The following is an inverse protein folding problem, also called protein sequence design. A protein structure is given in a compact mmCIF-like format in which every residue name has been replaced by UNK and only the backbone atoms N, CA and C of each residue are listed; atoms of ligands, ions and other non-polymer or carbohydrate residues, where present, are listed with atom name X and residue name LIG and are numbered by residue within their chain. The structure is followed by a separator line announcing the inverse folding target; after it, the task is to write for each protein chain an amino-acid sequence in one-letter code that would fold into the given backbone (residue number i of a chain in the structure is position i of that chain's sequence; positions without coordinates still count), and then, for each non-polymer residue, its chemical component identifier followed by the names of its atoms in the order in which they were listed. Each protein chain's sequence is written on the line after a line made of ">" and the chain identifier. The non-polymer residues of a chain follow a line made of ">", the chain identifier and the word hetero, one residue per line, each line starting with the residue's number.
data_IF_488589127888
#
_entry.id   IF_488589127888
#
_cell.length_a   1.000
_cell.length_b   1.000
_cell.length_c   1.000
_cell.angle_alpha   90.00
_cell.angle_beta   90.00
_cell.angle_gamma   90.00
#
_symmetry.space_group_name_H-M   'P 1'
#
loop_
_entity.id
_entity.type
_entity.pdbx_description
1 polymer ?
#
# COMPACT_ATOMS: atom_id res chain seq x y z
N UNK A 1 4.43 30.75 1.45
CA UNK A 1 4.17 29.68 1.27
C UNK A 1 3.63 28.27 2.18
N UNK A 2 3.11 28.18 2.03
CA UNK A 2 2.08 26.70 3.18
C UNK A 2 3.25 25.62 2.68
N UNK A 3 3.69 25.41 3.93
CA UNK A 3 4.58 24.98 4.69
C UNK A 3 4.21 23.66 5.54
N UNK A 4 2.79 23.69 5.80
CA UNK A 4 2.42 23.22 6.61
C UNK A 4 1.26 22.32 6.36
N UNK A 5 1.12 21.05 6.40
CA UNK A 5 -0.18 19.99 5.85
C UNK A 5 -1.18 20.05 6.61
N UNK A 6 -2.17 20.62 5.56
CA UNK A 6 -3.23 20.80 5.58
C UNK A 6 -4.61 19.88 5.22
N UNK A 7 -5.77 19.84 5.26
CA UNK A 7 -6.65 19.89 4.20
C UNK A 7 -6.44 20.45 2.90
N UNK A 8 -6.78 19.09 2.38
CA UNK A 8 -6.37 20.10 0.31
C UNK A 8 -5.22 20.67 0.07
N UNK A 9 -4.05 20.05 0.50
CA UNK A 9 -2.85 20.21 0.00
C UNK A 9 -2.09 18.84 -0.57
N UNK A 10 -1.43 18.86 -1.06
CA UNK A 10 -0.68 17.74 -1.92
C UNK A 10 0.50 18.06 -1.50
N UNK A 11 1.07 16.69 -0.52
CA UNK A 11 2.40 16.40 0.38
C UNK A 11 3.48 15.53 -0.58
N UNK A 12 4.53 15.84 -0.53
CA UNK A 12 5.68 15.06 -1.18
C UNK A 12 6.40 14.30 0.44
N UNK A 13 5.84 12.89 0.24
CA UNK A 13 6.95 12.42 1.67
C UNK A 13 8.28 11.91 0.83
N UNK A 14 9.09 11.68 1.35
CA UNK A 14 10.52 10.42 1.37
C UNK A 14 10.08 9.27 2.34
N UNK A 15 9.95 8.46 2.10
CA UNK A 15 9.63 7.25 3.30
C UNK A 15 10.29 6.08 2.90
N UNK A 16 10.74 5.63 3.97
CA UNK A 16 11.41 4.11 3.98
C UNK A 16 10.76 3.20 5.51
N UNK A 17 10.10 2.18 4.33
CA UNK A 17 9.47 0.84 5.46
C UNK A 17 10.49 -0.16 5.88
N UNK A 18 10.26 0.01 6.93
CA UNK A 18 11.10 -1.55 7.88
C UNK A 18 10.39 -2.83 8.51
N UNK A 19 10.80 -3.33 8.66
CA UNK A 19 10.47 -4.60 9.63
C UNK A 19 10.60 -3.81 10.57
N UNK A 20 10.08 -4.87 11.55
CA UNK A 20 9.99 -4.48 13.50
C UNK A 20 11.66 -4.79 13.93
N UNK A 21 12.08 -5.49 12.79
CA UNK A 21 13.46 -6.49 13.52
C UNK A 21 14.60 -5.64 12.61
N UNK A 22 14.40 -4.58 12.11
CA UNK A 22 15.02 -3.75 11.26
C UNK A 22 15.61 -3.70 9.86
N UNK A 23 14.67 -4.73 9.34
CA UNK A 23 15.12 -5.20 8.15
C UNK A 23 14.57 -4.33 6.90
N UNK A 24 15.04 -3.80 5.60
CA UNK A 24 14.44 -2.61 4.61
C UNK A 24 13.16 -3.99 3.77
N UNK A 25 12.33 -3.19 4.02
CA UNK A 25 10.93 -3.88 3.10
C UNK A 25 11.18 -2.77 1.99
N UNK A 26 11.26 -1.73 1.95
CA UNK A 26 11.01 -0.83 1.17
C UNK A 26 11.96 0.32 1.12
N UNK A 27 13.10 0.87 0.18
CA UNK A 27 14.29 2.27 0.18
C UNK A 27 13.07 3.40 0.35
N UNK A 28 12.25 3.20 -0.37
CA UNK A 28 11.01 3.94 -1.02
C UNK A 28 11.87 5.63 -2.09
N UNK A 29 12.66 4.81 -2.94
CA UNK A 29 13.54 5.05 -3.71
C UNK A 29 12.82 6.49 -4.69
N UNK A 30 11.27 6.21 -4.66
CA UNK A 30 10.12 7.24 -5.27
C UNK A 30 9.55 7.68 -4.20
N UNK A 31 9.92 9.14 -4.13
CA UNK A 31 8.97 9.92 -3.01
C UNK A 31 7.19 9.95 -3.20
N UNK A 32 6.96 9.63 -2.19
CA UNK A 32 5.42 9.44 -2.18
C UNK A 32 4.54 10.65 -2.47
N UNK A 33 3.37 10.87 -3.34
CA UNK A 33 3.17 11.89 -3.55
C UNK A 33 1.39 12.12 -3.16
N UNK A 34 0.66 12.25 -2.36
CA UNK A 34 -0.39 12.42 -2.27
C UNK A 34 -1.52 13.33 -1.78
N UNK A 35 -2.37 13.50 -1.79
CA UNK A 35 -3.75 14.59 -1.37
C UNK A 35 -3.88 14.54 -0.07
N UNK A 36 -3.99 15.45 0.86
CA UNK A 36 -4.24 15.38 2.02
C UNK A 36 -5.44 16.00 2.27
N UNK A 37 -6.88 15.19 3.55
CA UNK A 37 -7.80 15.68 4.06
C UNK A 37 -8.86 14.73 3.28
N UNK A 38 -8.74 13.32 3.49
CA UNK A 38 -9.96 12.44 3.64
C UNK A 38 -9.88 11.94 2.10
N UNK A 39 -9.06 11.73 1.17
CA UNK A 39 -9.10 11.49 0.00
C UNK A 39 -8.56 10.42 -0.06
N UNK A 40 -8.09 9.05 0.68
CA UNK A 40 -7.57 7.99 0.74
C UNK A 40 -6.37 7.43 -0.10
N UNK A 41 -5.37 8.33 -0.12
CA UNK A 41 -4.27 8.67 -0.67
C UNK A 41 -3.32 8.12 -0.23
N UNK A 42 -2.85 8.26 1.93
CA UNK A 42 -2.24 7.21 2.23
C UNK A 42 -3.40 6.33 3.50
N UNK A 43 -2.22 5.28 4.74
CA UNK A 43 -3.35 5.32 5.46
C UNK A 43 -3.86 6.19 6.43
N UNK A 44 -5.06 5.69 6.63
CA UNK A 44 -5.82 7.04 8.01
C UNK A 44 -5.43 7.80 8.92
N UNK A 45 -3.97 6.35 9.86
CA UNK A 45 -3.46 6.77 10.55
C UNK A 45 -2.03 7.72 10.28
N UNK A 46 -1.24 7.49 9.41
CA UNK A 46 -0.72 7.95 8.76
C UNK A 46 -1.47 9.46 8.32
N UNK A 47 -2.01 10.32 7.81
CA UNK A 47 -2.71 10.75 7.32
C UNK A 47 -2.82 11.85 8.54
N UNK A 48 -3.55 11.45 9.57
CA UNK A 48 -3.65 12.12 11.01
C UNK A 48 -2.77 12.30 11.45
N UNK A 49 -1.35 11.78 11.61
CA UNK A 49 -0.31 11.99 12.20
C UNK A 49 0.46 13.10 11.19
N UNK A 50 0.08 12.83 10.27
CA UNK A 50 1.20 14.39 9.24
C UNK A 50 0.22 15.59 9.13
N UNK A 51 -1.53 15.40 10.04
CA UNK A 51 -1.93 16.53 9.73
C UNK A 51 -1.51 17.77 10.96
N UNK A 52 -0.92 19.15 10.36
CA UNK A 52 0.16 19.54 11.19
C UNK A 52 1.32 19.64 10.96
N UNK A 53 1.91 18.96 10.60
CA UNK A 53 3.57 19.14 10.04
C UNK A 53 3.80 19.81 9.32
N UNK A 54 4.83 20.27 9.25
CA UNK A 54 6.02 21.47 8.55
C UNK A 54 6.41 20.54 7.55
N UNK A 55 7.20 20.85 6.37
CA UNK A 55 8.39 20.50 5.42
C UNK A 55 9.77 20.65 6.07
N UNK A 56 10.72 19.73 6.44
CA UNK A 56 11.39 19.33 6.98
C UNK A 56 11.13 18.45 8.06
N UNK A 57 9.97 18.08 8.48
CA UNK A 57 9.92 17.71 9.75
C UNK A 57 10.26 15.81 9.27
N UNK A 58 10.89 15.43 10.24
CA UNK A 58 10.80 13.60 10.11
C UNK A 58 10.40 12.98 11.41
N UNK A 59 9.55 11.87 10.93
CA UNK A 59 9.25 10.83 12.35
C UNK A 59 9.35 9.64 11.56
N UNK A 60 8.87 8.93 12.75
CA UNK A 60 8.87 7.50 12.50
C UNK A 60 7.44 7.16 13.32
N UNK A 61 7.28 5.88 12.46
CA UNK A 61 5.78 5.73 13.14
C UNK A 61 5.55 4.20 13.03
N UNK A 62 5.00 3.77 13.85
CA UNK A 62 4.64 1.91 13.54
C UNK A 62 3.06 1.70 13.46
N UNK A 63 3.03 1.45 12.36
CA UNK A 63 1.86 0.87 11.91
C UNK A 63 1.59 -0.91 12.30
N UNK A 64 0.84 -0.99 13.07
CA UNK A 64 -0.35 -2.59 12.81
C UNK A 64 -0.01 -3.35 11.23
N UNK A 65 -0.83 -4.07 11.38
CA UNK A 65 -0.90 -4.74 10.41
C UNK A 65 -2.29 -4.18 10.11
N UNK A 66 -3.21 -4.01 11.03
CA UNK A 66 -4.38 -3.49 10.91
C UNK A 66 -4.89 -2.20 10.71
N UNK A 67 -3.71 -1.18 10.92
CA UNK A 67 -3.47 0.45 10.24
C UNK A 67 -2.62 0.52 8.79
N UNK A 68 -1.96 -0.99 8.02
CA UNK A 68 -1.19 -0.42 6.98
C UNK A 68 -1.87 -1.80 6.05
N UNK A 69 -1.69 -3.03 6.30
CA UNK A 69 -1.99 -3.88 4.64
C UNK A 69 -3.08 -5.13 5.37
N UNK A 70 -3.87 -4.83 6.30
CA UNK A 70 -4.47 -5.85 7.16
C UNK A 70 -3.75 -6.20 8.08
N UNK A 71 -4.90 -7.24 8.38
CA UNK A 71 -3.83 -8.98 9.14
C UNK A 71 -4.29 -9.91 8.40
N UNK A 72 -3.40 -10.97 8.65
CA UNK A 72 -3.28 -11.95 7.55
C UNK A 72 -4.32 -12.67 7.98
N UNK A 73 -5.17 -12.78 6.64
CA UNK A 73 -6.36 -13.67 6.71
C UNK A 73 -6.24 -15.05 5.78
N UNK A 74 -6.13 -16.04 7.28
CA UNK A 74 -5.97 -17.47 6.79
C UNK A 74 -7.22 -18.06 6.07
N UNK A 75 -8.71 -17.29 5.77
CA UNK A 75 -9.31 -17.46 5.06
C UNK A 75 -9.48 -16.81 3.16
N UNK A 76 -8.37 -16.12 3.15
CA UNK A 76 -7.78 -15.48 1.84
C UNK A 76 -7.20 -17.38 1.57
N UNK A 77 -6.63 -17.74 2.59
CA UNK A 77 -5.41 -19.04 1.22
C UNK A 77 -6.34 -20.28 1.17
N UNK A 78 -6.32 -20.20 0.17
CA UNK A 78 -6.93 -21.53 -0.66
C UNK A 78 -6.24 -22.51 -1.35
N UNK A 79 -6.83 -23.62 -1.19
CA UNK A 79 -6.14 -25.32 -1.31
C UNK A 79 -7.01 -25.52 -2.39
N UNK A 80 -6.94 -25.57 -3.66
CA UNK A 80 -6.93 -26.10 -5.00
C UNK A 80 -6.46 -27.18 -5.31
N UNK A 81 -7.57 -27.82 -6.70
CA UNK A 81 -6.74 -29.18 -7.40
C UNK A 81 -5.69 -28.39 -8.26
N UNK A 82 -4.89 -28.94 -8.39
CA UNK A 82 -3.54 -27.97 -9.11
C UNK A 82 -4.17 -28.60 -10.68
N UNK A 83 -5.41 -29.33 -11.31
CA UNK A 83 -6.10 -29.45 -12.75
C UNK A 83 -6.81 -28.42 -12.65
N UNK A 84 -7.36 -27.11 -11.65
CA UNK A 84 -7.82 -26.20 -12.31
C UNK A 84 -6.42 -25.30 -12.69
N UNK A 85 -5.11 -25.07 -12.54
CA UNK A 85 -4.23 -24.46 -12.96
C UNK A 85 -3.78 -25.09 -14.34
N UNK A 86 -2.87 -24.38 -14.96
CA UNK A 86 -2.53 -24.47 -15.95
C UNK A 86 -0.75 -25.33 -15.68
N UNK A 87 -0.18 -26.02 -16.91
CA UNK A 87 0.73 -26.99 -16.41
C UNK A 87 1.81 -26.50 -15.92
N UNK A 88 2.21 -25.22 -15.81
CA UNK A 88 2.98 -24.73 -15.95
C UNK A 88 3.28 -23.25 -14.67
N UNK A 89 2.43 -24.24 -13.54
CA UNK A 89 2.65 -23.38 -12.16
C UNK A 89 3.71 -23.90 -11.49
N UNK A 90 4.23 -22.51 -10.65
CA UNK A 90 5.43 -22.38 -9.96
C UNK A 90 5.38 -22.34 -8.55
N UNK A 91 6.19 -22.48 -7.28
CA UNK A 91 5.87 -21.94 -6.06
C UNK A 91 6.39 -20.57 -6.14
N UNK A 92 5.17 -18.93 -5.86
CA UNK A 92 5.64 -17.80 -5.89
C UNK A 92 4.88 -17.07 -6.76
N UNK A 93 4.57 -17.82 -8.00
CA UNK A 93 4.05 -17.07 -8.94
C UNK A 93 2.47 -16.29 -8.19
N UNK A 94 2.21 -15.54 -9.05
CA UNK A 94 0.67 -14.66 -9.17
C UNK A 94 0.10 -15.02 -10.11
N UNK A 95 -1.49 -15.01 -9.57
CA UNK A 95 -1.93 -14.88 -10.70
C UNK A 95 -3.53 -14.49 -10.63
N UNK A 96 -4.55 -13.41 -10.88
CA UNK A 96 -5.25 -12.51 -10.81
C UNK A 96 -6.62 -13.58 -11.28
N UNK A 97 -7.23 -13.35 -10.17
CA UNK A 97 -8.88 -14.43 -9.78
C UNK A 97 -9.83 -13.53 -9.91
N UNK A 98 -10.65 -13.20 -11.19
CA UNK A 98 -11.66 -12.16 -10.79
C UNK A 98 -12.78 -12.87 -9.98
N UNK A 99 -13.02 -12.16 -8.39
CA UNK A 99 -13.87 -13.19 -7.91
C UNK A 99 -15.14 -13.05 -8.40
N UNK A 100 -16.33 -14.32 -7.47
CA UNK A 100 -17.63 -14.45 -7.91
C UNK A 100 -18.30 -13.71 -8.41
N UNK A 101 -18.47 -12.65 -8.29
CA UNK A 101 -19.17 -11.33 -8.12
C UNK A 101 -18.40 -10.15 -9.11
N UNK A 102 -17.61 -10.34 -10.14
CA UNK A 102 -16.82 -9.85 -11.28
C UNK A 102 -16.18 -8.24 -10.88
N UNK A 103 -16.47 -7.85 -9.37
CA UNK A 103 -16.31 -6.52 -9.20
C UNK A 103 -14.31 -6.53 -9.07
N UNK A 104 -14.09 -7.94 -7.84
CA UNK A 104 -12.46 -7.46 -8.08
C UNK A 104 -11.78 -8.60 -8.12
N UNK A 105 -10.42 -8.04 -8.99
CA UNK A 105 -9.41 -9.07 -9.12
C UNK A 105 -8.54 -9.03 -8.12
N UNK A 106 -8.67 -9.93 -7.04
CA UNK A 106 -7.53 -10.82 -6.39
C UNK A 106 -6.72 -11.04 -7.19
N UNK A 107 -5.25 -10.84 -6.45
CA UNK A 107 -4.15 -11.47 -6.93
C UNK A 107 -3.80 -12.79 -6.12
N UNK A 108 -3.83 -13.69 -6.06
CA UNK A 108 -3.49 -14.83 -5.17
C UNK A 108 -1.91 -15.39 -5.83
N UNK A 109 -1.34 -15.48 -4.64
CA UNK A 109 0.07 -16.15 -5.16
C UNK A 109 0.55 -17.60 -4.42
N UNK A 110 0.70 -18.30 -5.09
CA UNK A 110 0.99 -20.34 -5.36
C UNK A 110 2.28 -19.83 -3.99
N UNK A 111 2.00 -20.48 -2.72
CA UNK A 111 2.62 -20.47 -2.07
C UNK A 111 3.21 -22.05 -1.75
N UNK A 112 2.37 -23.29 -1.78
CA UNK A 112 3.11 -24.39 -1.85
C UNK A 112 2.12 -25.33 -3.01
N UNK A 113 3.06 -26.51 -3.38
CA UNK A 113 2.15 -27.32 -4.38
C UNK A 113 2.42 -28.62 -3.91
N UNK A 114 1.73 -29.48 -3.41
CA UNK A 114 2.08 -30.78 -2.78
C UNK A 114 1.02 -31.35 -3.07
N UNK A 115 1.28 -33.07 -3.56
CA UNK A 115 -0.03 -34.30 -3.39
C UNK A 115 -0.50 -33.67 -4.77
N UNK A 116 -0.73 -32.88 -5.75
CA UNK A 116 -1.75 -32.47 -6.41
C UNK A 116 -2.51 -31.38 -6.51
N UNK A 117 -2.18 -31.16 -5.06
CA UNK A 117 -3.01 -29.65 -4.30
C UNK A 117 -1.91 -28.30 -4.65
N UNK A 118 -2.23 -27.47 -5.29
CA UNK A 118 -1.94 -26.06 -5.08
C UNK A 118 -2.61 -25.42 -4.09
N UNK A 119 -1.45 -24.85 -2.90
CA UNK A 119 -1.94 -23.42 -1.83
C UNK A 119 -1.74 -22.16 -2.88
N UNK A 120 -3.05 -21.45 -2.36
CA UNK A 120 -2.73 -20.20 -2.79
C UNK A 120 -3.23 -19.37 -1.66
N UNK A 121 -2.48 -18.14 -1.79
CA UNK A 121 -2.91 -16.93 -0.99
C UNK A 121 -3.19 -15.86 -1.65
N UNK A 122 -4.41 -15.34 -1.23
CA UNK A 122 -4.71 -14.16 -1.90
C UNK A 122 -4.43 -12.77 -0.83
N UNK A 123 -3.55 -13.29 0.08
CA UNK A 123 -3.65 -11.70 1.24
C UNK A 123 -2.32 -11.00 0.53
N UNK A 124 -2.29 -9.59 1.04
CA UNK A 124 -1.02 -8.52 0.50
C UNK A 124 0.24 -9.39 1.10
N UNK A 125 0.99 -9.15 -0.09
CA UNK A 125 2.59 -9.66 0.47
C UNK A 125 3.17 -9.06 2.45
N UNK A 126 3.10 -8.04 2.83
CA UNK A 126 3.29 -7.69 3.82
C UNK A 126 1.75 -7.52 4.88
N UNK A 127 0.64 -8.47 4.68
CA UNK A 127 -0.61 -8.76 5.24
C UNK A 127 0.13 -9.03 6.91
N UNK A 128 -0.40 -9.02 7.87
CA UNK A 128 0.07 -9.63 9.25
C UNK A 128 1.58 -9.08 9.46
N UNK A 129 2.06 -8.37 8.97
CA UNK A 129 3.22 -8.32 9.87
C UNK A 129 3.04 -6.28 9.33
N UNK A 130 3.78 -5.95 11.11
CA UNK A 130 3.68 -4.83 11.30
C UNK A 130 4.44 -4.04 10.38
N UNK A 131 4.69 -2.87 10.24
CA UNK A 131 5.59 -1.89 9.13
C UNK A 131 5.77 -0.72 10.01
N UNK A 132 7.31 -0.63 9.69
CA UNK A 132 7.69 1.05 10.65
C UNK A 132 8.35 1.85 9.57
N UNK A 133 7.59 2.74 9.02
CA UNK A 133 7.56 3.99 7.92
C UNK A 133 8.80 5.04 9.00
N UNK A 134 9.69 5.36 8.49
CA UNK A 134 10.42 6.74 8.53
C UNK A 134 9.92 7.72 7.52
N UNK A 135 9.28 8.23 8.40
CA UNK A 135 8.71 9.73 6.49
C UNK A 135 9.57 11.02 7.15
N UNK A 136 9.58 11.89 5.82
CA UNK A 136 10.33 12.98 5.77
C UNK A 136 9.50 13.92 4.57
N UNK A 137 9.00 14.92 5.25
CA UNK A 137 7.92 15.84 4.59
C UNK A 137 9.11 16.25 3.84
N UNK A 138 8.90 16.33 2.37
CA UNK A 138 9.59 16.76 1.66
C UNK A 138 9.56 18.20 1.17
N UNK A 139 7.98 18.06 0.60
CA UNK A 139 7.14 19.42 -0.08
C UNK A 139 5.78 19.35 0.93
N UNK A 140 5.18 20.35 0.53
CA UNK A 140 4.09 20.85 0.92
C UNK A 140 3.31 21.72 -0.12
N UNK A 141 2.54 21.73 -1.05
CA UNK A 141 1.58 22.98 -1.88
C UNK A 141 0.01 22.74 -1.94
N UNK A 142 -0.37 23.67 -1.90
CA UNK A 142 -1.50 23.92 -1.72
C UNK A 142 -2.65 23.01 -3.45
N UNK A 143 -3.45 22.02 -3.35
CA UNK A 143 -3.58 21.23 -4.34
C UNK A 143 -4.70 21.90 -5.12
N UNK A 144 -4.46 21.88 -6.51
CA UNK A 144 -5.44 22.18 -7.69
C UNK A 144 -6.95 22.37 -7.66
N UNK A 145 -7.78 23.09 -8.02
CA UNK A 145 -9.10 22.58 -8.03
C UNK A 145 -9.35 21.37 -8.77
N UNK A 146 -9.00 20.89 -9.56
CA UNK A 146 -8.83 20.00 -10.22
C UNK A 146 -8.89 18.12 -9.85
N UNK A 147 -7.29 18.57 -8.93
CA UNK A 147 -6.78 17.90 -8.06
C UNK A 147 -7.49 17.24 -6.85
N UNK A 148 -8.66 18.30 -5.94
CA UNK A 148 -9.11 18.21 -4.85
C UNK A 148 -10.69 17.35 -5.59
N UNK A 149 -11.05 17.78 -7.08
CA UNK A 149 -12.14 17.48 -7.62
C UNK A 149 -11.66 15.76 -7.94
N UNK A 150 -10.77 15.38 -8.76
CA UNK A 150 -10.50 13.50 -8.68
C UNK A 150 -10.09 12.84 -7.32
N UNK A 151 -10.04 13.82 -6.48
CA UNK A 151 -9.72 13.15 -5.41
C UNK A 151 -7.86 12.89 -4.97
N UNK A 152 -6.73 12.70 -6.43
CA UNK A 152 -5.90 12.22 -6.83
C UNK A 152 -4.98 13.33 -7.14
N UNK A 153 -3.58 13.35 -7.23
CA UNK A 153 -2.83 14.38 -7.86
C UNK A 153 -2.82 14.03 -9.21
N UNK A 154 -2.20 15.29 -9.48
CA UNK A 154 -2.03 15.38 -10.86
C UNK A 154 -0.34 16.01 -11.38
N UNK A 155 0.70 14.88 -11.68
CA UNK A 155 1.75 15.20 -12.08
C UNK A 155 2.57 13.98 -12.03
N UNK A 156 4.35 14.81 -11.81
CA UNK A 156 4.82 13.55 -11.95
C UNK A 156 4.69 12.93 -10.85
N UNK A 157 4.53 11.47 -11.30
CA UNK A 157 4.26 10.17 -10.18
C UNK A 157 2.83 10.22 -9.83
N UNK A 158 1.95 10.76 -10.28
CA UNK A 158 0.24 10.57 -10.17
C UNK A 158 -0.27 9.89 -11.59
N UNK A 159 -0.61 8.21 -11.43
CA UNK A 159 -1.46 7.61 -12.09
C UNK A 159 -2.18 8.13 -12.87
N UNK A 160 -1.78 8.61 -14.37
CA UNK A 160 -2.75 8.80 -15.33
C UNK A 160 -3.62 7.36 -15.28
N UNK A 161 -5.02 7.51 -15.93
CA UNK A 161 -5.90 6.84 -16.13
C UNK A 161 -5.44 6.68 -17.61
#
# INVERSE_FOLDING_TARGET
>A
MQNEIVKDTVVTLNYTVRDPEGNMIDDGAHPLVYLHGGYDGIFPVLEELLQGKKVGERFQVKLQPEDAFGEYDEDLVLIEDASLFPENIEVGMSFERVTDNGEEEVIYRITDIADGKVVVDGNHPLAGTALVFDLTVAAVRKASADEIAHGHVHGEGGHHH
#
